data_IF_046039219715
#
_entry.id   IF_046039219715
#
_cell.length_a   1.000
_cell.length_b   1.000
_cell.length_c   1.000
_cell.angle_alpha   90.00
_cell.angle_beta   90.00
_cell.angle_gamma   90.00
#
_symmetry.space_group_name_H-M   'P 1'
#
loop_
_entity.id
_entity.type
_entity.pdbx_description
1 polymer ?
#
# COMPACT_ATOMS: atom_id res chain seq x y z
N UNK A 1 7.72 29.78 2.96
CA UNK A 1 7.35 28.41 3.10
C UNK A 1 6.70 28.22 4.55
N UNK A 2 5.46 27.47 4.34
CA UNK A 2 4.48 27.37 5.48
C UNK A 2 4.94 25.75 6.26
N UNK A 3 5.28 25.49 7.55
CA UNK A 3 5.14 24.22 7.87
C UNK A 3 3.80 23.59 8.77
N UNK A 4 3.69 22.53 8.40
CA UNK A 4 2.30 21.89 9.43
C UNK A 4 2.09 20.52 9.62
N UNK A 5 1.98 20.11 10.72
CA UNK A 5 1.80 18.78 10.90
C UNK A 5 0.79 18.12 10.56
N UNK A 6 0.79 16.88 9.68
CA UNK A 6 -0.01 15.76 9.09
C UNK A 6 -0.94 15.31 10.12
N UNK A 7 -0.68 15.03 11.07
CA UNK A 7 -1.63 14.37 12.41
C UNK A 7 -2.42 15.41 13.04
N UNK A 8 -2.65 16.51 12.74
CA UNK A 8 -3.96 17.90 12.66
C UNK A 8 -4.05 18.06 11.05
N UNK A 9 -5.30 17.19 10.48
CA UNK A 9 -5.32 17.26 8.92
C UNK A 9 -6.22 18.54 9.11
N UNK A 10 -6.86 19.54 10.08
CA UNK A 10 -7.95 19.82 9.86
C UNK A 10 -7.26 21.89 9.92
N UNK A 11 -6.22 21.57 10.55
CA UNK A 11 -5.01 22.97 10.34
C UNK A 11 -3.94 23.07 9.46
N UNK A 12 -4.71 22.24 8.40
CA UNK A 12 -4.08 22.51 7.01
C UNK A 12 -4.85 23.56 6.05
N UNK A 13 -6.04 23.72 6.62
CA UNK A 13 -7.13 24.94 5.79
C UNK A 13 -6.75 25.92 6.14
N UNK A 14 -7.05 26.78 5.32
CA UNK A 14 -7.06 28.60 4.99
C UNK A 14 -6.24 28.86 4.13
N UNK A 15 -5.14 27.77 3.49
CA UNK A 15 -3.61 28.29 3.11
C UNK A 15 -4.49 28.07 1.15
N UNK A 16 -3.84 29.53 1.02
CA UNK A 16 -3.84 29.10 -0.56
C UNK A 16 -2.27 29.06 -0.91
N UNK A 17 -1.80 27.87 -1.68
CA UNK A 17 -0.52 27.78 -1.89
C UNK A 17 -0.11 27.33 -3.34
N UNK A 18 1.17 27.74 -4.06
CA UNK A 18 1.49 26.99 -5.27
C UNK A 18 1.88 25.62 -5.44
N UNK A 19 2.52 25.09 -4.41
CA UNK A 19 3.02 23.76 -4.23
C UNK A 19 3.26 23.58 -2.97
N UNK A 20 2.95 21.73 -2.83
CA UNK A 20 3.26 21.32 -1.31
C UNK A 20 3.92 20.24 -1.40
N UNK A 21 5.02 20.04 -0.08
CA UNK A 21 5.47 18.41 -0.09
C UNK A 21 5.08 17.98 0.87
N UNK A 22 4.60 16.79 0.83
CA UNK A 22 4.23 15.58 2.09
C UNK A 22 4.89 15.01 2.30
N UNK A 23 5.76 15.44 3.70
CA UNK A 23 6.79 13.78 3.95
C UNK A 23 6.35 13.19 4.95
N UNK A 24 6.78 11.78 4.81
CA UNK A 24 6.02 10.86 5.19
C UNK A 24 4.38 10.48 4.86
N UNK A 25 3.92 10.61 3.67
CA UNK A 25 2.80 10.53 3.56
C UNK A 25 2.00 9.00 3.94
N UNK A 26 2.93 8.22 3.86
CA UNK A 26 2.58 6.77 3.73
C UNK A 26 1.79 6.41 5.23
N UNK A 27 2.65 7.03 6.28
CA UNK A 27 2.02 7.01 7.56
C UNK A 27 0.94 7.52 8.19
N UNK A 28 0.69 8.69 7.35
CA UNK A 28 -0.56 9.60 7.20
C UNK A 28 -1.36 8.98 6.80
N UNK A 29 -2.99 9.70 7.50
CA UNK A 29 -4.39 9.35 6.85
C UNK A 29 -4.37 9.75 5.72
N UNK A 30 -5.19 9.00 4.54
CA UNK A 30 -5.22 10.27 3.32
C UNK A 30 -6.18 10.82 3.28
N UNK A 31 -6.81 11.39 4.65
CA UNK A 31 -7.22 12.58 4.51
C UNK A 31 -6.61 14.11 4.58
N UNK A 32 -4.63 13.82 4.74
CA UNK A 32 -3.53 14.74 4.73
C UNK A 32 -3.58 15.60 3.08
N UNK A 33 -3.58 14.43 2.17
CA UNK A 33 -3.28 14.46 0.89
C UNK A 33 -4.44 15.17 0.24
N UNK A 34 -5.89 14.48 0.44
CA UNK A 34 -6.92 15.34 0.11
C UNK A 34 -7.23 16.72 0.91
N UNK A 35 -6.80 17.27 1.88
CA UNK A 35 -6.83 18.59 2.14
C UNK A 35 -5.61 19.22 1.75
N UNK A 36 -4.55 18.85 1.35
CA UNK A 36 -3.14 19.60 0.57
C UNK A 36 -3.79 19.92 -0.79
N UNK A 37 -4.63 18.71 -1.40
CA UNK A 37 -4.22 18.58 -3.03
C UNK A 37 -5.35 19.93 -2.87
N UNK A 38 -6.47 20.19 -2.27
CA UNK A 38 -7.62 21.37 -2.15
C UNK A 38 -6.54 22.94 -2.39
N UNK A 39 -5.55 22.74 -2.22
CA UNK A 39 -5.29 24.22 -1.14
C UNK A 39 -3.69 24.50 -2.85
N UNK A 40 -3.58 23.49 -3.16
CA UNK A 40 -2.29 23.57 -4.41
C UNK A 40 -3.37 23.96 -5.32
N UNK A 41 -3.65 25.50 -5.19
CA UNK A 41 -4.39 26.14 -6.09
C UNK A 41 -4.07 27.90 -6.42
N UNK A 42 -2.86 28.32 -6.30
CA UNK A 42 -2.75 29.24 -6.01
C UNK A 42 -2.41 30.39 -7.57
N UNK A 43 -2.94 31.25 -7.90
CA UNK A 43 -3.42 31.42 -9.37
C UNK A 43 -1.95 32.03 -10.03
N UNK A 44 -1.13 32.80 -9.34
CA UNK A 44 0.06 33.16 -10.01
C UNK A 44 1.44 31.99 -9.96
N UNK A 45 0.48 30.89 -9.41
CA UNK A 45 1.99 29.74 -9.37
C UNK A 45 1.88 28.97 -10.78
N UNK A 46 3.27 29.31 -11.37
CA UNK A 46 3.66 28.62 -12.48
C UNK A 46 3.50 27.29 -12.41
N UNK A 47 3.53 26.55 -11.52
CA UNK A 47 3.69 25.30 -11.69
C UNK A 47 3.12 24.79 -10.68
N UNK A 48 2.16 23.91 -9.97
CA UNK A 48 1.01 23.11 -9.22
C UNK A 48 1.52 21.70 -9.14
N UNK A 49 1.95 21.51 -8.22
CA UNK A 49 2.73 20.32 -7.93
C UNK A 49 2.86 19.96 -6.32
N UNK A 50 2.45 18.38 -6.42
CA UNK A 50 2.15 18.19 -4.78
C UNK A 50 3.73 16.65 -4.87
N UNK A 51 4.72 17.48 -4.05
CA UNK A 51 5.66 15.67 -3.89
C UNK A 51 5.10 15.39 -2.49
N UNK A 52 5.56 13.95 -3.06
CA UNK A 52 5.30 12.62 -1.89
C UNK A 52 6.93 12.43 -1.44
N UNK A 53 6.98 12.16 -0.83
CA UNK A 53 8.32 11.35 0.03
C UNK A 53 8.01 10.61 1.35
N UNK A 54 8.11 9.11 1.20
CA UNK A 54 8.53 8.66 2.30
C UNK A 54 8.81 6.98 1.97
N UNK A 55 8.75 6.18 3.00
CA UNK A 55 8.33 4.33 2.63
C UNK A 55 7.74 4.37 2.51
N UNK A 56 6.95 3.32 1.44
CA UNK A 56 6.30 2.12 1.51
C UNK A 56 6.00 1.47 2.63
N UNK A 57 4.57 2.00 2.78
CA UNK A 57 4.04 0.99 4.26
C UNK A 57 2.95 0.26 4.02
N UNK A 58 2.49 -1.18 3.82
CA UNK A 58 2.03 -2.17 3.45
C UNK A 58 0.98 -1.95 2.31
N UNK A 59 0.16 -2.70 2.17
CA UNK A 59 -1.18 -2.37 0.68
C UNK A 59 -2.02 -1.61 1.72
N UNK A 60 -1.93 0.06 1.38
CA UNK A 60 -2.64 0.46 2.25
C UNK A 60 -2.94 1.78 1.23
N UNK A 61 -3.90 2.78 2.15
CA UNK A 61 -4.29 3.59 0.67
C UNK A 61 -2.92 4.65 -0.54
N UNK A 62 -1.82 4.54 0.74
CA UNK A 62 -0.41 5.05 -0.67
C UNK A 62 -0.36 3.87 -1.72
N UNK A 63 -0.40 2.53 -1.67
CA UNK A 63 -0.17 1.70 -2.37
C UNK A 63 -1.45 1.69 -3.04
N UNK A 64 -3.04 2.05 -3.26
CA UNK A 64 -3.94 2.34 -4.10
C UNK A 64 -3.67 3.57 -5.19
N UNK A 65 -3.07 4.15 -4.97
CA UNK A 65 -2.75 6.14 -5.63
C UNK A 65 -1.54 5.65 -6.53
N UNK A 66 -0.73 4.59 -5.54
CA UNK A 66 0.63 4.49 -6.50
C UNK A 66 0.52 3.79 -7.68
N UNK A 67 0.16 2.48 -7.14
CA UNK A 67 0.00 0.97 -8.16
C UNK A 67 -1.19 0.19 -7.97
N UNK A 68 -1.88 0.61 -7.33
CA UNK A 68 -3.31 -0.37 -7.25
C UNK A 68 -4.42 0.53 -8.20
N UNK A 69 -5.87 0.11 -7.92
CA UNK A 69 -6.89 0.91 -8.50
C UNK A 69 -6.81 2.33 -8.42
N UNK A 70 -6.96 3.00 -7.66
CA UNK A 70 -6.90 4.23 -7.64
C UNK A 70 -5.54 4.94 -8.62
N UNK A 71 -4.48 4.30 -8.69
CA UNK A 71 -3.49 5.05 -9.72
C UNK A 71 -4.36 5.73 -10.67
N UNK A 72 -5.25 5.27 -11.57
CA UNK A 72 -5.62 6.27 -12.86
C UNK A 72 -6.25 7.33 -12.56
N UNK A 73 -6.84 7.72 -11.02
CA UNK A 73 -7.55 8.84 -10.59
C UNK A 73 -6.43 9.88 -10.40
N UNK A 74 -5.04 9.97 -10.59
CA UNK A 74 -4.40 10.91 -10.18
C UNK A 74 -3.16 10.70 -11.24
N UNK A 75 -2.88 12.12 -11.46
CA UNK A 75 -1.59 12.34 -12.07
C UNK A 75 -0.72 12.64 -11.69
N UNK A 76 0.38 11.28 -11.40
CA UNK A 76 1.44 10.83 -10.52
C UNK A 76 2.83 10.48 -11.43
N UNK A 77 3.86 11.10 -10.88
CA UNK A 77 4.98 10.14 -11.28
C UNK A 77 5.69 9.18 -10.02
N UNK A 78 6.05 8.38 -10.48
CA UNK A 78 6.24 7.29 -9.07
C UNK A 78 7.88 6.93 -9.38
N UNK A 79 8.46 7.14 -8.63
CA UNK A 79 10.40 7.04 -8.23
C UNK A 79 10.27 6.49 -6.84
N UNK A 80 11.38 5.15 -7.46
CA UNK A 80 11.48 3.67 -6.45
C UNK A 80 13.07 4.19 -6.63
N UNK A 81 13.69 4.87 -4.97
CA UNK A 81 14.96 5.07 -5.08
C UNK A 81 15.52 3.88 -4.19
N UNK A 82 15.90 2.86 -4.55
CA UNK A 82 16.64 1.59 -4.07
C UNK A 82 17.88 2.16 -2.91
N UNK A 83 17.91 1.69 -1.65
CA UNK A 83 19.17 2.27 -1.10
C UNK A 83 20.74 1.62 -1.37
N UNK A 84 20.73 0.20 -2.14
CA UNK A 84 21.97 0.39 -2.57
C UNK A 84 22.43 0.85 -4.11
N UNK A 85 21.41 1.78 -4.56
CA UNK A 85 21.96 2.59 -5.57
C UNK A 85 22.03 3.94 -5.02
N UNK A 86 21.98 4.16 -3.97
CA UNK A 86 22.49 5.61 -3.28
C UNK A 86 24.11 5.50 -3.56
N UNK A 87 24.23 6.47 -3.99
CA UNK A 87 25.37 6.45 -3.94
C UNK A 87 26.49 7.71 -2.89
N UNK A 88 25.44 8.59 -2.13
CA UNK A 88 25.65 8.91 -0.71
C UNK A 88 26.04 7.84 0.54
N UNK A 89 25.49 6.89 0.31
CA UNK A 89 25.85 5.72 1.70
C UNK A 89 26.79 4.77 1.56
N UNK A 90 27.44 4.47 2.12
CA UNK A 90 28.46 3.40 2.04
C UNK A 90 27.97 2.18 1.66
N UNK A 91 28.65 1.27 0.87
CA UNK A 91 28.31 -0.03 1.12
C UNK A 91 27.99 -0.99 2.51
N UNK A 92 28.55 -0.96 3.79
CA UNK A 92 28.61 -1.23 4.74
C UNK A 92 26.87 -0.57 5.38
N UNK A 93 26.44 0.13 4.89
CA UNK A 93 25.25 0.56 5.43
C UNK A 93 24.41 -0.82 4.28
N UNK A 94 24.59 -0.73 3.30
CA UNK A 94 23.19 -1.92 2.79
C UNK A 94 23.46 -3.26 3.70
N UNK A 95 24.92 -3.70 4.11
CA UNK A 95 25.51 -4.67 4.77
C UNK A 95 24.54 -4.76 6.06
N UNK A 96 24.17 -3.71 6.78
CA UNK A 96 23.96 -3.81 8.25
C UNK A 96 22.03 -3.91 8.02
N UNK A 97 21.84 -3.38 6.71
CA UNK A 97 19.83 -3.40 6.33
C UNK A 97 19.72 -5.17 6.05
N UNK A 98 20.97 -6.00 5.69
CA UNK A 98 21.00 -6.96 5.22
C UNK A 98 21.27 -8.25 6.41
N UNK A 99 21.64 -7.35 7.05
CA UNK A 99 21.80 -8.35 8.86
C UNK A 99 20.47 -8.13 10.11
N UNK A 100 20.63 -7.11 9.49
CA UNK A 100 18.98 -6.66 10.85
C UNK A 100 17.81 -6.61 10.33
N UNK A 101 17.40 -6.50 8.97
CA UNK A 101 16.03 -6.90 8.30
C UNK A 101 15.29 -8.21 7.84
N UNK A 102 14.04 -8.34 7.73
CA UNK A 102 13.47 -9.72 7.35
C UNK A 102 13.89 -9.47 5.76
N UNK A 103 13.96 -10.68 4.67
CA UNK A 103 13.60 -10.41 3.61
C UNK A 103 12.42 -9.30 3.02
N UNK A 104 11.19 -9.11 3.55
CA UNK A 104 10.14 -8.55 3.32
C UNK A 104 10.63 -6.92 3.76
N UNK A 105 11.21 -6.95 4.81
CA UNK A 105 11.77 -5.41 5.21
C UNK A 105 12.56 -5.13 4.55
N UNK A 106 13.76 -5.83 3.94
CA UNK A 106 14.53 -5.44 2.46
C UNK A 106 13.47 -4.65 1.16
N UNK A 107 12.67 -5.75 1.07
CA UNK A 107 11.68 -5.23 -0.24
C UNK A 107 11.01 -4.26 0.03
N UNK A 108 10.27 -4.05 1.03
CA UNK A 108 9.70 -2.47 1.70
C UNK A 108 10.59 -1.63 1.02
N UNK A 109 11.49 -1.24 2.28
CA UNK A 109 12.22 -0.55 2.99
C UNK A 109 13.59 -0.43 2.84
N UNK A 110 14.01 -1.37 1.59
CA UNK A 110 15.13 -1.07 1.11
C UNK A 110 15.50 -0.91 -0.92
N UNK A 111 14.33 -1.45 -0.98
CA UNK A 111 13.90 -1.54 -2.55
C UNK A 111 12.58 -0.65 -2.90
N UNK A 112 12.35 0.06 -1.58
CA UNK A 112 11.03 0.79 -2.09
C UNK A 112 9.88 0.24 -2.52
N UNK A 113 9.57 -0.92 -2.66
CA UNK A 113 8.33 -1.94 -2.79
C UNK A 113 7.29 -2.17 -1.83
N UNK A 114 6.16 -2.01 -2.54
CA UNK A 114 4.52 -2.00 -1.81
C UNK A 114 4.29 -3.42 -1.66
N UNK A 115 4.88 -3.86 -0.73
CA UNK A 115 4.40 -5.45 0.04
C UNK A 115 3.31 -5.16 0.90
N UNK A 116 2.96 -6.20 1.20
CA UNK A 116 1.91 -6.84 2.31
C UNK A 116 3.02 -7.16 3.51
N UNK A 117 3.48 -6.37 4.60
CA UNK A 117 4.24 -6.38 5.82
C UNK A 117 3.26 -7.32 7.09
N UNK A 118 2.50 -7.71 6.79
CA UNK A 118 1.65 -8.44 7.65
C UNK A 118 2.37 -9.78 8.20
N UNK A 119 2.76 -9.86 9.40
CA UNK A 119 3.30 -11.31 9.94
C UNK A 119 2.51 -11.83 10.40
N UNK A 120 2.05 -13.24 10.11
CA UNK A 120 1.20 -14.08 11.10
C UNK A 120 -0.06 -14.86 10.47
N UNK A 121 -0.17 -14.78 8.74
CA UNK A 121 -0.98 -15.13 7.93
C UNK A 121 -0.80 -16.66 8.52
N UNK A 122 -1.90 -17.25 9.04
CA UNK A 122 -2.06 -18.69 9.28
C UNK A 122 -2.00 -19.63 7.65
N UNK A 123 -1.92 -19.07 6.62
CA UNK A 123 -2.01 -18.80 4.99
C UNK A 123 -0.97 -18.07 4.39
N UNK A 124 0.30 -17.56 4.72
CA UNK A 124 0.43 -16.98 4.01
C UNK A 124 1.15 -17.06 2.68
N UNK A 125 0.86 -18.68 2.38
CA UNK A 125 0.67 -18.80 0.62
C UNK A 125 -0.61 -18.40 -0.29
N UNK A 126 -1.58 -17.99 0.77
CA UNK A 126 -2.49 -17.74 -0.08
C UNK A 126 -2.71 -15.70 -0.33
N UNK A 127 -1.98 -15.56 -1.25
CA UNK A 127 -2.04 -14.39 -1.61
C UNK A 127 -3.46 -13.80 -2.46
N UNK A 128 -4.15 -12.92 -1.92
CA UNK A 128 -5.04 -12.74 -3.30
C UNK A 128 -4.25 -11.62 -4.10
N UNK A 129 -3.89 -12.08 -4.74
CA UNK A 129 -3.07 -11.00 -6.05
C UNK A 129 -3.07 -11.51 -7.34
N UNK A 130 -4.00 -10.67 -7.89
CA UNK A 130 -4.20 -10.88 -9.44
C UNK A 130 -2.95 -11.35 -10.30
N UNK A 131 -1.45 -11.02 -9.85
CA UNK A 131 -0.74 -11.84 -10.52
C UNK A 131 -0.11 -13.31 -9.79
N UNK A 132 -0.88 -13.42 -8.77
CA UNK A 132 -0.16 -15.15 -8.47
C UNK A 132 -0.92 -15.91 -8.79
N UNK A 133 -0.53 -16.56 -9.76
CA UNK A 133 -1.09 -18.27 -9.84
C UNK A 133 -1.67 -19.21 -9.11
N UNK A 134 -1.24 -18.97 -7.82
CA UNK A 134 -1.94 -20.08 -6.60
C UNK A 134 -2.98 -19.78 -6.20
N UNK A 135 -3.85 -18.68 -6.42
CA UNK A 135 -5.27 -18.72 -6.66
C UNK A 135 -5.90 -19.33 -7.79
N UNK A 136 -6.06 -20.63 -7.94
CA UNK A 136 -7.11 -21.14 -8.68
C UNK A 136 -8.29 -21.17 -8.51
N UNK A 137 -8.92 -19.96 -8.74
CA UNK A 137 -10.24 -19.65 -9.17
C UNK A 137 -10.25 -20.10 -10.51
N UNK A 138 -10.84 -21.90 -10.45
CA UNK A 138 -11.12 -22.16 -11.85
C UNK A 138 -13.03 -22.02 -11.66
N UNK A 139 -13.49 -21.92 -12.48
CA UNK A 139 -14.98 -21.40 -13.05
C UNK A 139 -15.49 -22.86 -13.17
N UNK A 140 -15.55 -23.37 -12.77
CA UNK A 140 -15.99 -25.29 -12.40
C UNK A 140 -18.04 -25.20 -12.68
N UNK A 141 -18.32 -26.25 -14.16
CA UNK A 141 -19.50 -26.45 -13.98
C UNK A 141 -20.20 -26.89 -12.72
N UNK A 142 -21.51 -26.78 -11.99
CA UNK A 142 -22.03 -27.47 -11.26
C UNK A 142 -21.79 -28.44 -10.98
N UNK A 143 -20.63 -29.62 -10.85
CA UNK A 143 -20.39 -31.31 -10.70
C UNK A 143 -21.72 -32.12 -10.28
N UNK A 144 -22.52 -32.83 -11.05
CA UNK A 144 -23.33 -33.87 -10.82
C UNK A 144 -22.92 -34.30 -9.33
N UNK A 145 -23.86 -34.33 -7.85
CA UNK A 145 -23.79 -35.15 -7.02
C UNK A 145 -22.89 -34.59 -6.24
N UNK A 146 -22.14 -33.54 -5.83
CA UNK A 146 -21.29 -33.14 -5.35
C UNK A 146 -22.49 -32.44 -3.97
N UNK A 147 -21.30 -32.73 -3.06
CA UNK A 147 -21.61 -32.66 -1.82
C UNK A 147 -21.03 -31.36 -1.32
N UNK A 148 -21.56 -30.75 -0.32
CA UNK A 148 -21.11 -29.38 -0.07
C UNK A 148 -20.95 -29.31 1.80
N UNK A 149 -19.84 -28.99 2.39
CA UNK A 149 -19.98 -28.82 3.91
C UNK A 149 -19.40 -27.57 3.72
N UNK A 150 -20.15 -26.75 4.59
CA UNK A 150 -20.16 -25.52 5.12
C UNK A 150 -19.72 -25.38 6.73
N UNK A 151 -18.17 -25.19 7.00
CA UNK A 151 -17.11 -24.43 8.31
C UNK A 151 -18.03 -23.50 8.88
N UNK A 152 -18.86 -23.06 9.77
CA UNK A 152 -19.21 -21.58 9.86
C UNK A 152 -18.46 -20.79 11.28
N UNK A 153 -17.24 -19.86 11.67
CA UNK A 153 -16.88 -19.86 12.72
C UNK A 153 -17.96 -18.35 13.39
N UNK A 154 -18.34 -18.57 14.53
CA UNK A 154 -18.99 -17.83 14.60
C UNK A 154 -18.71 -16.55 16.08
N UNK A 155 -17.28 -16.20 14.97
CA UNK A 155 -17.10 -14.76 15.70
C UNK A 155 -17.85 -13.72 15.63
N UNK A 156 -17.72 -12.73 16.60
CA UNK A 156 -18.78 -11.91 17.09
C UNK A 156 -18.29 -10.33 15.57
N UNK A 157 -16.80 -10.16 14.99
CA UNK A 157 -16.84 -9.49 14.15
C UNK A 157 -15.33 -10.10 13.36
N UNK A 158 -14.89 -10.31 12.20
CA UNK A 158 -15.54 -10.70 11.00
C UNK A 158 -16.04 -12.18 11.64
N UNK A 159 -17.45 -12.30 11.30
CA UNK A 159 -18.05 -13.91 11.60
C UNK A 159 -17.45 -14.32 10.12
N UNK A 160 -17.13 -15.88 10.00
CA UNK A 160 -16.66 -16.24 8.86
C UNK A 160 -16.78 -17.62 8.52
N UNK A 161 -17.04 -17.48 7.35
CA UNK A 161 -17.26 -19.39 6.52
C UNK A 161 -16.71 -20.00 5.58
N UNK A 162 -16.40 -21.05 5.67
CA UNK A 162 -15.73 -21.78 4.73
C UNK A 162 -16.50 -22.82 4.59
N UNK A 163 -16.70 -22.64 3.01
CA UNK A 163 -17.03 -23.42 2.06
C UNK A 163 -16.18 -25.09 1.36
N UNK A 164 -16.40 -25.88 1.45
CA UNK A 164 -15.74 -26.94 0.77
C UNK A 164 -16.49 -28.09 0.10
N UNK A 165 -16.64 -28.18 -1.34
CA UNK A 165 -17.01 -29.68 -2.09
C UNK A 165 -16.21 -30.48 -2.10
N UNK A 166 -16.70 -31.76 -1.83
CA UNK A 166 -16.45 -32.99 -2.35
C UNK A 166 -16.87 -33.83 -3.40
N UNK A 167 -16.38 -33.99 -4.57
CA UNK A 167 -17.16 -34.72 -5.24
C UNK A 167 -16.66 -36.63 -4.77
N UNK A 168 -17.87 -37.17 -5.30
CA UNK A 168 -17.73 -38.56 -4.71
C UNK A 168 -17.19 -39.35 -6.19
N UNK A 169 -15.47 -39.50 -6.20
CA UNK A 169 -14.95 -40.43 -6.85
C UNK A 169 -14.72 -41.67 -6.73
#
# INVERSE_FOLDING_TARGET
MIVRSGDKPRGLKGSNIGQAWIDEPFLQVKQVLFEVVARVRHPYAILKEILLTGTPENLNWSYDIMEGDDRPKYDLGLIKAATFANLATGPEYWQTLQSTYTDKMLQAYGMGEFIPMNEGQVYYAFAYDSRNPKCQVREIDEPEGVQLFVGMDFNVDPMAAAIRSSANT
#
